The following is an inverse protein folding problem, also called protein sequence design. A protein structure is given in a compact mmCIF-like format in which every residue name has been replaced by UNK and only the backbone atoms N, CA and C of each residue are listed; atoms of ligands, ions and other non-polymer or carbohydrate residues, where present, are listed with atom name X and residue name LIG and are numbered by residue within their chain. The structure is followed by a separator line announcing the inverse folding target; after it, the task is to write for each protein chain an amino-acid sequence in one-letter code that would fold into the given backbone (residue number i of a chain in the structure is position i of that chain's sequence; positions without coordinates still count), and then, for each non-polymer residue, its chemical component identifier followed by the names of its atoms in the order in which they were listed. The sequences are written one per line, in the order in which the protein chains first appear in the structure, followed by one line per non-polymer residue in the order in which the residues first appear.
data_IF_475631753886
#
_entry.id   IF_475631753886
#
_cell.length_a   1.000
_cell.length_b   1.000
_cell.length_c   1.000
_cell.angle_alpha   90.00
_cell.angle_beta   90.00
_cell.angle_gamma   90.00
#
_symmetry.space_group_name_H-M   'P 1'
#
loop_
_entity.id
_entity.type
_entity.pdbx_description
1 polymer ?
#
# COMPACT_ATOMS: atom_id res chain seq x y z
N UNK A 1 -27.38 -8.81 -40.20
CA UNK A 1 -26.45 -7.81 -40.35
C UNK A 1 -27.50 -7.39 -38.83
N UNK A 2 -26.66 -7.84 -38.04
CA UNK A 2 -25.96 -7.55 -36.55
C UNK A 2 -26.04 -6.48 -36.15
N UNK A 3 -26.51 -5.28 -35.40
CA UNK A 3 -26.55 -4.35 -35.05
C UNK A 3 -24.70 -4.47 -33.80
N UNK A 4 -24.15 -3.55 -34.53
CA UNK A 4 -22.75 -3.33 -34.24
C UNK A 4 -23.08 -2.07 -32.56
N UNK A 5 -23.25 -2.48 -31.72
CA UNK A 5 -22.35 -1.53 -30.51
C UNK A 5 -22.48 -0.17 -30.67
N UNK A 6 -23.72 0.17 -30.07
CA UNK A 6 -23.78 1.63 -29.56
C UNK A 6 -23.70 1.72 -28.21
N UNK A 7 -22.84 1.70 -27.96
CA UNK A 7 -22.99 1.59 -25.99
C UNK A 7 -23.72 3.21 -25.80
N UNK A 8 -24.40 3.67 -25.34
CA UNK A 8 -25.10 5.31 -24.89
C UNK A 8 -24.15 5.53 -24.17
N UNK A 9 -23.67 6.83 -24.07
CA UNK A 9 -22.43 7.41 -23.01
C UNK A 9 -23.48 7.51 -21.86
N UNK A 10 -24.24 7.70 -21.01
CA UNK A 10 -24.81 7.13 -19.99
C UNK A 10 -24.31 6.10 -19.69
N UNK A 11 -24.28 4.56 -20.55
CA UNK A 11 -24.23 3.10 -19.39
C UNK A 11 -22.66 3.25 -20.01
N UNK A 12 -21.89 3.77 -20.19
CA UNK A 12 -20.27 3.93 -20.19
C UNK A 12 -20.03 4.76 -18.97
N UNK A 13 -20.27 5.58 -18.80
CA UNK A 13 -20.06 7.06 -17.35
C UNK A 13 -20.87 5.36 -16.05
N UNK A 14 -21.88 5.18 -16.16
CA UNK A 14 -22.65 3.94 -14.87
C UNK A 14 -21.15 2.92 -14.86
N UNK A 15 -20.80 2.25 -16.12
CA UNK A 15 -19.80 0.89 -15.54
C UNK A 15 -18.81 1.60 -15.16
N UNK A 16 -18.72 2.82 -15.54
CA UNK A 16 -16.98 3.72 -14.92
C UNK A 16 -17.51 3.84 -13.80
N UNK A 17 -17.99 4.58 -13.17
CA UNK A 17 -18.51 4.64 -11.63
C UNK A 17 -18.54 3.44 -11.29
N UNK A 18 -19.04 2.00 -11.48
CA UNK A 18 -18.84 0.82 -10.69
C UNK A 18 -17.88 0.28 -10.91
N UNK A 19 -16.80 0.68 -11.48
CA UNK A 19 -15.34 0.02 -11.69
C UNK A 19 -14.71 1.16 -10.52
N UNK A 20 -14.72 2.39 -10.39
CA UNK A 20 -14.26 3.18 -9.49
C UNK A 20 -14.42 3.06 -8.50
N UNK A 21 -15.81 2.48 -7.78
CA UNK A 21 -16.12 2.49 -6.22
C UNK A 21 -15.76 0.70 -5.68
N UNK A 22 -15.79 0.06 -7.32
CA UNK A 22 -14.93 -1.25 -6.60
C UNK A 22 -13.24 -0.93 -6.34
N UNK A 23 -12.74 -0.55 -7.13
CA UNK A 23 -11.68 -0.04 -6.98
C UNK A 23 -11.27 0.32 -5.51
N UNK A 24 -12.11 1.92 -5.39
CA UNK A 24 -11.88 2.16 -3.90
C UNK A 24 -12.04 1.30 -2.77
N UNK A 25 -12.65 0.41 -2.45
CA UNK A 25 -13.18 -0.73 -1.82
C UNK A 25 -11.33 -1.37 -1.63
N UNK A 26 -11.45 -1.49 -3.20
CA UNK A 26 -9.83 -3.07 -2.79
C UNK A 26 -9.14 -2.36 -2.80
N UNK A 27 -8.80 -0.82 -2.71
CA UNK A 27 -7.90 0.05 -2.24
C UNK A 27 -7.78 0.05 -0.71
N UNK A 28 -8.71 0.38 -0.19
CA UNK A 28 -9.05 0.18 1.02
C UNK A 28 -8.77 -0.42 1.95
N UNK A 29 -8.83 -1.64 1.29
CA UNK A 29 -9.28 -3.23 2.09
C UNK A 29 -7.35 -3.32 2.00
N UNK A 30 -6.49 -3.06 0.59
CA UNK A 30 -5.25 -3.30 0.66
C UNK A 30 -4.57 -2.47 1.87
N UNK A 31 -4.71 -1.14 1.88
CA UNK A 31 -4.20 -0.26 2.83
C UNK A 31 -4.35 -0.63 4.25
N UNK A 32 -5.72 -1.26 4.68
CA UNK A 32 -6.15 -1.75 6.09
C UNK A 32 -5.02 -2.84 6.15
N UNK A 33 -4.63 -3.72 5.07
CA UNK A 33 -4.06 -5.00 5.47
C UNK A 33 -2.37 -4.39 5.43
N UNK A 34 -2.35 -3.66 5.22
CA UNK A 34 -0.73 -2.97 4.93
C UNK A 34 -0.73 -2.52 6.81
N UNK A 35 -1.49 -1.86 7.03
CA UNK A 35 -1.40 -1.17 8.18
C UNK A 35 -1.69 -2.43 8.98
N UNK A 36 -2.41 -3.63 9.03
CA UNK A 36 -2.25 -4.44 9.95
C UNK A 36 -1.05 -5.10 10.33
N UNK A 37 -0.58 -5.56 8.99
CA UNK A 37 0.71 -5.81 8.33
C UNK A 37 1.73 -5.17 9.72
N UNK A 38 2.13 -4.12 9.06
CA UNK A 38 2.72 -3.13 10.20
C UNK A 38 2.69 -3.88 11.73
N UNK A 39 1.68 -3.38 12.06
CA UNK A 39 1.28 -3.70 13.36
C UNK A 39 1.88 -4.89 14.10
N UNK A 40 1.50 -5.92 13.28
CA UNK A 40 1.37 -7.44 13.66
C UNK A 40 3.39 -7.82 13.61
N UNK A 41 4.13 -6.90 12.66
CA UNK A 41 5.54 -7.03 12.89
C UNK A 41 6.09 -6.19 14.08
N UNK A 42 5.54 -5.27 14.57
CA UNK A 42 6.06 -4.67 15.57
C UNK A 42 6.69 -5.72 16.48
N UNK A 43 7.83 -5.42 17.57
CA UNK A 43 8.38 -6.35 18.75
C UNK A 43 7.53 -6.77 19.01
N UNK A 44 7.07 -7.00 20.12
CA UNK A 44 6.34 -7.41 21.25
C UNK A 44 7.03 -8.16 22.00
N UNK A 45 6.88 -7.50 23.40
CA UNK A 45 7.57 -7.47 24.73
C UNK A 45 6.81 -8.91 25.51
N UNK A 46 8.13 -9.92 25.48
CA UNK A 46 7.80 -11.09 25.89
C UNK A 46 7.17 -10.91 27.71
N UNK A 47 6.92 -11.84 27.95
CA UNK A 47 6.07 -12.01 29.47
C UNK A 47 7.04 -11.38 30.26
N UNK A 48 8.33 -11.62 30.93
CA UNK A 48 9.56 -11.36 31.60
C UNK A 48 9.63 -9.28 31.27
N UNK A 49 9.19 -8.69 30.53
CA UNK A 49 10.19 -7.58 30.37
C UNK A 49 8.53 -6.33 30.49
N UNK A 50 7.68 -6.95 31.07
CA UNK A 50 6.72 -5.97 30.95
C UNK A 50 7.05 -5.05 32.37
N UNK A 51 8.26 -4.72 32.99
CA UNK A 51 8.42 -3.48 33.72
C UNK A 51 9.12 -2.21 32.98
N UNK A 52 8.81 -1.67 33.67
CA UNK A 52 9.32 0.34 33.01
C UNK A 52 10.66 -0.22 33.07
N UNK A 53 11.85 -1.12 33.30
CA UNK A 53 12.71 -0.87 32.83
C UNK A 53 13.33 -1.38 32.16
N UNK A 54 11.97 -3.17 31.59
CA UNK A 54 12.06 -3.49 30.54
C UNK A 54 11.41 -3.07 29.23
N UNK A 55 10.67 -2.06 29.44
CA UNK A 55 10.10 -1.33 28.42
C UNK A 55 10.79 -0.24 28.07
N UNK A 56 12.39 0.05 28.96
CA UNK A 56 12.92 1.38 28.87
C UNK A 56 14.44 0.30 27.71
N UNK A 57 14.24 -0.73 28.28
CA UNK A 57 15.65 -1.71 27.55
C UNK A 57 15.37 -1.79 26.47
N UNK A 58 13.98 -2.56 26.12
CA UNK A 58 13.25 -2.93 24.85
C UNK A 58 13.78 -1.57 23.86
N UNK A 59 13.39 -0.43 24.24
CA UNK A 59 13.08 0.97 23.50
C UNK A 59 14.60 0.92 22.69
N UNK A 60 15.93 1.06 23.91
CA UNK A 60 16.80 1.00 23.69
C UNK A 60 17.62 0.32 23.10
N UNK A 61 17.22 -0.86 22.71
CA UNK A 61 17.43 -2.20 21.78
C UNK A 61 17.14 -2.14 20.56
N UNK A 62 16.10 -1.90 19.98
CA UNK A 62 15.61 -1.98 18.89
C UNK A 62 15.66 -0.85 17.58
N UNK A 63 16.03 -1.09 17.16
CA UNK A 63 16.59 -0.47 14.96
C UNK A 63 15.28 -0.56 14.69
N UNK A 64 14.75 -1.73 14.87
CA UNK A 64 13.17 -1.91 14.26
C UNK A 64 12.69 -1.08 14.13
N UNK A 65 12.37 -0.40 15.46
CA UNK A 65 10.68 0.82 15.80
C UNK A 65 10.87 1.64 14.24
N UNK A 66 12.18 1.97 13.49
CA UNK A 66 13.19 3.52 12.94
C UNK A 66 12.15 3.07 11.99
N UNK A 67 12.31 1.37 11.53
CA UNK A 67 11.85 0.89 10.26
C UNK A 67 10.27 0.83 9.99
N UNK A 68 9.62 0.26 11.25
CA UNK A 68 8.34 0.28 11.52
C UNK A 68 7.54 1.61 10.89
N UNK A 69 8.66 2.55 11.42
CA UNK A 69 7.99 4.48 11.60
C UNK A 69 8.27 4.85 9.71
N UNK A 70 8.58 4.06 9.08
CA UNK A 70 9.12 4.26 7.84
C UNK A 70 8.18 3.75 7.24
N UNK A 71 8.00 2.47 7.57
CA UNK A 71 6.62 1.73 7.16
C UNK A 71 5.12 2.55 7.05
N UNK A 72 4.96 2.77 8.14
CA UNK A 72 3.90 3.50 9.01
C UNK A 72 3.50 4.83 7.74
N UNK A 73 4.97 5.56 7.59
CA UNK A 73 4.19 7.02 7.08
C UNK A 73 4.66 6.94 5.88
N UNK A 74 5.09 6.04 5.12
CA UNK A 74 5.28 5.52 3.67
C UNK A 74 3.82 4.91 3.17
N UNK A 75 3.55 4.26 4.06
CA UNK A 75 1.36 3.35 3.91
C UNK A 75 0.98 4.55 3.56
N UNK A 76 0.73 4.99 4.95
CA UNK A 76 -0.28 6.73 4.92
C UNK A 76 -0.51 7.38 3.94
N UNK A 77 0.96 7.77 3.77
CA UNK A 77 1.18 8.87 2.44
C UNK A 77 0.45 8.66 1.03
N UNK A 78 0.65 7.17 0.72
CA UNK A 78 0.18 6.82 -0.73
C UNK A 78 -1.50 6.51 -0.42
N UNK A 79 -1.71 5.42 0.85
CA UNK A 79 -3.05 6.07 1.05
C UNK A 79 -4.00 7.56 1.23
N UNK A 80 -3.27 8.22 1.54
CA UNK A 80 -3.61 9.59 1.22
C UNK A 80 -3.50 10.36 0.02
N UNK A 81 -2.74 9.82 -0.50
CA UNK A 81 -2.61 10.00 -1.98
C UNK A 81 -3.60 9.62 -2.79
N UNK A 82 -3.95 8.46 -2.29
CA UNK A 82 -5.03 7.84 -3.28
C UNK A 82 -6.30 8.24 -2.93
N UNK A 83 -6.97 7.91 -1.82
CA UNK A 83 -8.30 9.13 -1.25
C UNK A 83 -8.14 10.23 -2.05
N UNK A 84 -7.34 11.33 -2.10
CA UNK A 84 -7.48 12.37 -2.54
C UNK A 84 -7.58 12.51 -4.09
N UNK A 85 -7.15 11.39 -4.66
CA UNK A 85 -6.91 11.41 -6.43
C UNK A 85 -8.30 10.35 -6.43
N UNK A 86 -8.59 9.62 -5.96
CA UNK A 86 -9.89 8.85 -6.03
C UNK A 86 -10.85 10.03 -5.97
N UNK A 87 -11.42 10.52 -4.75
CA UNK A 87 -12.60 11.79 -4.59
C UNK A 87 -12.71 12.69 -5.54
N UNK A 88 -11.76 12.51 -6.41
CA UNK A 88 -12.27 14.09 -7.55
C UNK A 88 -12.48 13.29 -8.81
N UNK A 89 -12.52 11.80 -9.02
CA UNK A 89 -12.84 11.08 -9.87
C UNK A 89 -14.77 11.21 -10.56
N UNK A 90 -15.45 11.30 -11.22
CA UNK A 90 -16.46 10.58 -11.35
C UNK A 90 -16.78 9.28 -12.12
N UNK A 91 -15.49 9.08 -12.98
CA UNK A 91 -15.86 7.43 -13.51
C UNK A 91 -14.23 7.21 -13.94
N UNK A 92 -13.75 5.86 -13.60
CA UNK A 92 -12.56 5.25 -13.78
C UNK A 92 -12.73 4.76 -14.99
N UNK A 93 -11.65 4.81 -15.88
CA UNK A 93 -11.18 3.92 -17.17
C UNK A 93 -10.12 2.33 -16.81
N UNK A 94 -10.15 1.60 -17.41
CA UNK A 94 -9.23 0.45 -17.45
C UNK A 94 -7.95 0.81 -17.36
N UNK A 95 -7.48 1.82 -18.01
CA UNK A 95 -5.98 1.95 -17.59
C UNK A 95 -5.95 2.22 -16.20
N UNK A 96 -6.16 3.39 -15.99
CA UNK A 96 -6.06 4.11 -14.27
C UNK A 96 -6.60 3.06 -13.47
N UNK A 97 -6.82 2.30 -13.43
CA UNK A 97 -7.95 0.93 -12.65
C UNK A 97 -5.85 0.00 -12.78
N UNK A 98 -5.98 -0.58 -14.01
CA UNK A 98 -4.82 -1.64 -14.35
C UNK A 98 -3.68 -0.90 -13.23
N UNK A 99 -3.48 0.21 -13.26
CA UNK A 99 -2.05 0.98 -12.88
C UNK A 99 -2.27 0.95 -11.25
N UNK A 100 -3.73 1.48 -10.73
CA UNK A 100 -3.51 1.13 -9.25
C UNK A 100 -3.67 0.09 -8.80
N UNK A 101 -3.60 -0.75 -9.63
CA UNK A 101 -3.53 -2.14 -8.91
C UNK A 101 -2.14 -2.92 -8.55
N UNK A 102 -1.12 -2.44 -9.78
CA UNK A 102 0.10 -2.17 -10.16
C UNK A 102 0.49 -1.55 -8.93
N UNK A 103 0.58 -0.46 -8.63
CA UNK A 103 0.78 0.03 -7.22
C UNK A 103 0.73 -0.35 -6.10
N UNK A 104 -0.74 -1.16 -6.29
CA UNK A 104 -1.21 -1.40 -4.77
C UNK A 104 -0.12 -2.78 -4.53
N UNK A 105 -0.30 -3.78 -5.66
CA UNK A 105 0.94 -4.89 -5.72
C UNK A 105 1.98 -4.52 -5.41
N UNK A 106 2.89 -3.33 -6.04
CA UNK A 106 4.61 -3.01 -5.66
C UNK A 106 4.42 -3.28 -3.91
N UNK A 107 3.48 -2.02 -3.48
CA UNK A 107 3.17 -1.74 -1.79
C UNK A 107 3.17 -2.61 -0.66
N UNK A 108 2.59 -4.05 -1.37
CA UNK A 108 2.29 -5.26 -0.43
C UNK A 108 3.55 -6.09 -0.71
N UNK A 109 4.17 -5.92 -1.97
CA UNK A 109 5.87 -6.69 -1.82
C UNK A 109 7.12 -5.97 -1.47
N UNK A 110 6.35 -4.41 -1.06
CA UNK A 110 7.57 -3.84 -0.41
C UNK A 110 7.44 -4.10 1.17
N UNK A 111 6.16 -4.25 1.45
CA UNK A 111 5.76 -4.47 3.05
C UNK A 111 6.68 -6.17 3.46
N UNK A 112 6.16 -7.13 2.12
CA UNK A 112 6.70 -8.52 2.37
C UNK A 112 8.53 -8.39 2.35
N UNK A 113 8.92 -7.51 1.86
CA UNK A 113 10.43 -7.33 1.75
C UNK A 113 10.97 -6.49 3.14
N UNK A 114 10.17 -5.44 3.63
CA UNK A 114 10.37 -5.21 5.06
C UNK A 114 10.55 -6.00 5.47
N UNK A 115 9.65 -6.85 6.07
CA UNK A 115 9.77 -8.15 6.74
C UNK A 115 10.78 -9.03 6.82
N UNK A 116 11.09 -9.22 5.05
CA UNK A 116 12.54 -9.82 5.40
C UNK A 116 13.77 -8.92 5.93
N UNK A 117 13.69 -7.99 5.52
CA UNK A 117 14.92 -6.94 6.22
C UNK A 117 14.91 -7.07 7.43
N UNK A 118 13.67 -6.99 8.27
CA UNK A 118 13.79 -7.45 9.94
C UNK A 118 14.19 -8.63 10.43
N UNK A 119 13.96 -10.06 9.75
CA UNK A 119 14.11 -10.81 9.82
C UNK A 119 15.74 -11.48 9.11
N UNK A 120 16.34 -10.70 8.76
CA UNK A 120 17.68 -11.03 8.00
C UNK A 120 18.76 -9.74 8.67
N UNK A 121 18.40 -9.06 9.66
CA UNK A 121 19.15 -8.21 9.98
C UNK A 121 19.52 -7.06 8.82
N UNK A 122 18.72 -6.51 8.11
CA UNK A 122 19.20 -5.43 7.29
C UNK A 122 19.40 -6.09 6.05
N UNK A 123 19.59 -7.34 5.71
CA UNK A 123 20.23 -7.84 4.45
C UNK A 123 20.27 -6.85 3.43
N UNK A 124 21.58 -6.51 2.77
CA UNK A 124 21.11 -5.44 1.49
C UNK A 124 20.21 -5.89 0.68
N UNK A 125 19.85 -7.28 -0.13
CA UNK A 125 18.99 -7.37 -1.08
C UNK A 125 17.64 -7.61 -0.44
N UNK A 126 17.26 -7.16 0.50
CA UNK A 126 15.80 -7.35 1.13
C UNK A 126 15.73 -5.50 1.30
N UNK A 127 16.83 -4.45 1.34
CA UNK A 127 16.75 -3.20 1.26
C UNK A 127 16.75 -3.08 -0.47
N UNK A 128 17.25 -3.42 -1.28
CA UNK A 128 17.34 -3.41 -2.63
C UNK A 128 15.83 -3.50 -3.15
N UNK A 129 15.28 -4.81 -2.18
CA UNK A 129 13.63 -4.95 -2.83
C UNK A 129 12.69 -3.95 -2.42
N UNK A 130 12.72 -3.30 -1.08
CA UNK A 130 12.05 -2.43 -0.71
C UNK A 130 12.18 -0.57 -1.77
N UNK A 131 13.84 -0.61 -1.95
CA UNK A 131 14.13 0.45 -2.74
C UNK A 131 12.92 0.42 -4.27
N UNK A 132 13.61 -0.61 -4.54
CA UNK A 132 12.89 -1.07 -5.78
C UNK A 132 11.43 -0.94 -6.06
N UNK A 133 10.47 -1.88 -5.43
CA UNK A 133 9.05 -1.61 -4.92
C UNK A 133 8.28 -0.56 -5.11
N UNK A 134 9.21 0.34 -3.93
CA UNK A 134 8.69 1.88 -3.55
C UNK A 134 9.03 2.29 -4.60
N UNK A 135 9.93 2.82 -5.78
CA UNK A 135 10.39 3.17 -6.89
C UNK A 135 9.14 2.91 -7.86
N UNK A 136 9.17 1.67 -7.89
CA UNK A 136 7.78 1.08 -8.74
C UNK A 136 6.30 1.70 -8.56
N UNK A 137 5.92 1.79 -6.75
CA UNK A 137 4.55 1.84 -6.77
C UNK A 137 4.71 3.42 -7.10
N UNK A 138 5.89 4.21 -6.52
CA UNK A 138 5.29 6.31 -7.26
C UNK A 138 5.31 6.26 -8.63
N UNK A 139 6.00 5.69 -9.58
CA UNK A 139 5.73 5.09 -11.20
C UNK A 139 3.95 5.07 -11.31
N UNK A 140 3.85 3.67 -10.85
CA UNK A 140 2.42 3.65 -11.34
C UNK A 140 1.89 4.45 -10.72
N UNK A 141 1.96 4.49 -9.62
CA UNK A 141 0.76 5.97 -8.89
C UNK A 141 0.56 7.30 -9.99
N UNK A 142 1.72 7.77 -10.35
CA UNK A 142 2.25 9.16 -11.01
C UNK A 142 1.25 8.70 -12.62
N UNK A 143 1.66 7.61 -13.38
CA UNK A 143 1.00 7.34 -14.15
C UNK A 143 -0.32 6.90 -14.42
N UNK A 144 -0.88 6.66 -13.11
CA UNK A 144 -2.31 6.50 -13.30
C UNK A 144 -3.01 7.64 -13.67
N UNK A 145 -2.03 8.92 -13.39
CA UNK A 145 -2.85 10.22 -13.21
C UNK A 145 -2.37 11.21 -14.18
N UNK A 146 -1.74 10.72 -15.18
CA UNK A 146 -0.96 11.15 -16.17
C UNK A 146 -1.92 11.07 -17.21
#
# INVERSE_FOLDING_TARGET
MGDSTSATPSADKERGRRHLRRLEVLVDVVFALLIWDIVSTLPHPDGAELSVSGMAQFLEGHLDLTIVLIGVVIVLNYWAQNNALCGDLEATNSTHATLSIMQLFCLLFYAYAAGLGMQFDGDPLALAMQSFTLLLAGIFGLAAWA
#
